data_IF_771744733855
#
_entry.id   IF_771744733855
#
_cell.length_a   1.000
_cell.length_b   1.000
_cell.length_c   1.000
_cell.angle_alpha   90.00
_cell.angle_beta   90.00
_cell.angle_gamma   90.00
#
_symmetry.space_group_name_H-M   'P 1'
#
loop_
_entity.id
_entity.type
_entity.pdbx_description
1 polymer ?
#
# COMPACT_ATOMS: atom_id res chain seq x y z
N UNK A 1 16.00 -1.38 -1.23
CA UNK A 1 15.04 -0.22 -0.97
C UNK A 1 13.97 0.12 -1.83
N UNK A 2 12.95 0.01 -1.91
CA UNK A 2 11.58 -0.31 -3.14
C UNK A 2 10.07 -0.34 -2.46
N UNK A 3 9.54 0.67 -2.24
CA UNK A 3 7.95 0.50 -1.83
C UNK A 3 7.59 -0.47 -2.70
N UNK A 4 6.18 -1.17 -2.21
CA UNK A 4 5.37 -2.43 -2.56
C UNK A 4 4.07 -2.13 -3.02
N UNK A 5 3.63 -1.85 -4.36
CA UNK A 5 2.28 -1.77 -5.17
C UNK A 5 1.70 -2.79 -5.08
N UNK A 6 0.36 -3.31 -4.41
CA UNK A 6 -0.80 -4.22 -4.80
C UNK A 6 -1.58 -4.10 -5.69
N UNK A 7 -1.10 -4.35 -6.43
CA UNK A 7 -2.29 -4.17 -7.40
C UNK A 7 -3.48 -4.62 -7.41
N UNK A 8 -4.80 -4.50 -8.16
CA UNK A 8 -6.12 -4.70 -7.83
C UNK A 8 -6.60 -6.07 -7.78
N UNK A 9 -5.47 -7.02 -8.61
CA UNK A 9 -6.20 -8.32 -8.81
C UNK A 9 -5.00 -8.82 -7.68
N UNK A 10 -4.07 -8.27 -6.88
CA UNK A 10 -3.35 -9.02 -6.22
C UNK A 10 -1.73 -9.24 -6.82
N UNK A 11 -1.47 -8.69 -7.93
CA UNK A 11 -0.41 -8.34 -8.09
C UNK A 11 0.54 -7.59 -7.69
N UNK A 12 2.28 -8.13 -7.25
CA UNK A 12 2.49 -7.45 -6.33
C UNK A 12 3.94 -7.01 -7.32
N UNK A 13 4.03 -5.54 -7.35
CA UNK A 13 5.36 -4.83 -8.02
C UNK A 13 6.20 -3.63 -7.11
N UNK A 14 7.34 -3.52 -7.29
CA UNK A 14 8.22 -2.62 -6.34
C UNK A 14 8.12 -1.55 -7.38
N UNK A 15 7.70 -0.71 -6.34
CA UNK A 15 8.00 1.16 -7.00
C UNK A 15 9.20 1.82 -6.46
N UNK A 16 10.00 2.67 -7.24
CA UNK A 16 10.96 3.44 -6.54
C UNK A 16 9.89 4.73 -6.04
N UNK A 17 10.30 5.43 -5.14
CA UNK A 17 9.66 6.83 -4.35
C UNK A 17 11.19 7.60 -4.29
N UNK A 18 12.06 7.28 -4.51
CA UNK A 18 13.12 8.48 -4.54
C UNK A 18 13.03 9.16 -5.49
N UNK A 19 12.50 9.53 -6.56
CA UNK A 19 11.86 10.69 -7.29
C UNK A 19 11.64 11.54 -6.51
N UNK A 20 12.10 12.77 -7.64
CA UNK A 20 11.79 14.11 -6.79
C UNK A 20 10.51 14.30 -6.57
N UNK A 21 9.65 14.14 -6.77
CA UNK A 21 7.84 14.21 -6.78
C UNK A 21 7.59 12.62 -6.51
N UNK A 22 7.44 12.46 -5.12
CA UNK A 22 6.88 11.32 -4.85
C UNK A 22 5.20 11.29 -4.70
N UNK A 23 4.58 12.06 -4.37
CA UNK A 23 3.39 12.22 -4.23
C UNK A 23 2.89 12.19 -5.58
N UNK A 24 3.40 12.56 -6.57
CA UNK A 24 3.39 12.46 -8.20
C UNK A 24 2.91 10.74 -8.64
N UNK A 25 4.59 10.69 -7.81
CA UNK A 25 4.68 9.52 -8.41
C UNK A 25 3.78 8.06 -7.68
N UNK A 26 3.10 8.57 -6.71
CA UNK A 26 2.06 7.42 -6.01
C UNK A 26 0.51 8.17 -6.76
N UNK A 27 0.42 9.20 -6.94
CA UNK A 27 -0.61 9.35 -8.47
C UNK A 27 -0.69 8.42 -9.39
N UNK A 28 0.32 8.34 -9.76
CA UNK A 28 0.98 7.87 -11.18
C UNK A 28 0.72 5.95 -11.31
N UNK A 29 1.12 5.55 -9.51
CA UNK A 29 1.39 4.08 -9.50
C UNK A 29 -0.01 3.96 -8.97
N UNK A 30 -0.78 4.24 -8.21
CA UNK A 30 -2.13 4.16 -7.88
C UNK A 30 -3.24 4.22 -8.78
N UNK A 31 -2.95 5.52 -10.18
CA UNK A 31 -4.07 5.58 -10.95
C UNK A 31 -4.95 6.61 -10.62
N UNK A 32 -4.68 7.51 -10.05
CA UNK A 32 -6.13 8.39 -8.85
C UNK A 32 -5.24 9.82 -8.75
N UNK A 33 -5.89 10.97 -8.23
CA UNK A 33 -5.94 12.20 -8.23
C UNK A 33 -5.84 13.16 -6.84
N UNK A 34 -5.48 11.98 -5.45
CA UNK A 34 -5.58 11.63 -4.48
C UNK A 34 -6.07 11.00 -3.54
N UNK A 35 -4.81 10.61 -2.54
CA UNK A 35 -4.39 9.86 -1.48
C UNK A 35 -5.10 9.55 -0.19
N UNK A 36 -5.03 9.01 -0.06
CA UNK A 36 -5.54 8.59 1.85
C UNK A 36 -4.37 7.77 2.24
N UNK A 37 -3.85 8.02 3.76
CA UNK A 37 -2.85 7.22 4.37
C UNK A 37 -3.91 6.35 5.22
N UNK A 38 -3.35 5.06 5.34
CA UNK A 38 -4.25 3.86 6.10
C UNK A 38 -2.81 3.41 7.22
N UNK A 39 -2.28 4.51 7.94
CA UNK A 39 -1.28 4.06 9.24
C UNK A 39 -1.38 2.46 9.28
N UNK A 40 -0.44 1.25 9.06
CA UNK A 40 -0.41 -0.09 9.38
C UNK A 40 0.57 0.00 10.69
N UNK A 41 1.32 0.35 11.13
CA UNK A 41 2.41 0.59 11.80
C UNK A 41 2.80 1.85 12.53
N UNK A 42 4.05 2.04 12.76
CA UNK A 42 4.30 2.94 13.52
C UNK A 42 5.27 3.20 11.98
N UNK A 43 5.64 2.14 11.17
CA UNK A 43 7.14 2.63 10.14
C UNK A 43 6.45 2.11 8.67
N UNK A 44 5.35 1.68 8.77
CA UNK A 44 4.84 1.41 7.85
C UNK A 44 3.20 1.75 7.42
N UNK A 45 3.41 2.58 6.47
CA UNK A 45 2.00 2.99 5.73
C UNK A 45 1.40 2.15 4.52
N UNK A 46 0.37 2.76 4.04
CA UNK A 46 -0.59 1.94 3.06
C UNK A 46 -1.35 2.81 2.24
N UNK A 47 -0.76 3.78 1.55
CA UNK A 47 -1.41 4.59 0.41
C UNK A 47 -3.23 3.65 0.03
N UNK A 48 -3.97 4.79 -0.52
CA UNK A 48 -4.74 4.31 -1.75
C UNK A 48 -5.28 5.80 -2.38
N UNK A 49 -6.15 5.12 -3.28
CA UNK A 49 -6.66 6.39 -3.83
C UNK A 49 -8.55 6.80 -2.63
N UNK A 50 -8.11 7.72 -2.28
CA UNK A 50 -9.03 8.34 -0.97
C UNK A 50 -10.20 8.44 -2.00
N UNK A 51 -10.87 8.11 -3.45
CA UNK A 51 -12.15 8.00 -3.82
C UNK A 51 -12.33 6.67 -4.51
N UNK A 52 -11.26 5.87 -4.01
CA UNK A 52 -11.66 4.41 -4.55
C UNK A 52 -12.63 4.09 -4.05
N UNK A 53 -13.15 3.73 -3.27
CA UNK A 53 -14.67 3.21 -2.84
C UNK A 53 -15.90 3.84 -3.90
N UNK A 54 -15.68 5.51 -3.95
CA UNK A 54 -16.89 6.11 -4.59
C UNK A 54 -16.67 5.77 -6.49
N UNK A 55 -15.68 5.76 -6.97
CA UNK A 55 -15.18 5.87 -8.37
C UNK A 55 -15.54 4.10 -9.07
N UNK A 56 -16.36 3.29 -7.75
CA UNK A 56 -16.66 1.76 -8.63
C UNK A 56 -15.07 0.63 -8.95
N UNK A 57 -14.14 1.22 -8.38
CA UNK A 57 -12.82 0.59 -8.28
C UNK A 57 -13.33 -0.65 -7.46
N UNK A 58 -12.30 -2.10 -7.77
CA UNK A 58 -13.15 -3.58 -7.47
C UNK A 58 -12.09 -3.37 -6.09
N UNK A 59 -12.55 -4.04 -5.23
CA UNK A 59 -11.65 -4.32 -4.02
C UNK A 59 -10.87 -5.36 -3.93
N UNK A 60 -9.31 -4.35 -3.33
CA UNK A 60 -8.50 -5.04 -3.38
C UNK A 60 -8.22 -5.86 -2.16
N UNK A 61 -8.46 -6.85 -2.14
CA UNK A 61 -9.12 -8.73 -1.32
C UNK A 61 -7.72 -8.65 -0.35
N UNK A 62 -6.46 -8.55 -1.15
CA UNK A 62 -5.05 -8.71 -0.68
C UNK A 62 -4.81 -7.15 0.31
N UNK A 63 -4.80 -6.20 -0.21
CA UNK A 63 -4.53 -4.98 0.81
C UNK A 63 -5.47 -4.96 1.59
N UNK A 64 -6.49 -5.25 1.54
CA UNK A 64 -7.96 -5.62 2.48
C UNK A 64 -7.21 -6.55 3.52
N UNK A 65 -6.92 -7.74 3.55
CA UNK A 65 -6.53 -8.85 4.48
C UNK A 65 -5.32 -7.98 5.16
N UNK A 66 -4.09 -7.61 4.37
CA UNK A 66 -3.29 -6.77 4.95
C UNK A 66 -3.14 -6.33 6.00
N UNK A 67 -4.11 -5.09 5.42
CA UNK A 67 -4.83 -4.04 6.75
C UNK A 67 -5.60 -4.39 7.86
N UNK A 68 -6.57 -5.72 7.49
CA UNK A 68 -6.73 -6.17 8.64
C UNK A 68 -6.07 -6.99 9.35
N UNK A 69 -5.06 -7.75 9.08
CA UNK A 69 -3.84 -8.09 9.84
C UNK A 69 -3.09 -6.70 10.78
N UNK A 70 -3.41 -6.05 10.73
CA UNK A 70 -3.17 -4.71 11.32
C UNK A 70 -4.18 -4.17 11.88
N UNK A 71 -5.32 -4.60 12.23
CA UNK A 71 -6.36 -4.11 12.71
C UNK A 71 -7.43 -3.46 12.20
N UNK A 72 -6.97 -2.84 11.03
CA UNK A 72 -7.80 -1.99 10.01
C UNK A 72 -8.64 -2.36 9.45
N UNK A 73 -10.09 -3.05 10.35
CA UNK A 73 -10.91 -3.62 9.74
C UNK A 73 -12.54 -2.88 9.27
N UNK A 74 -12.94 -1.63 9.57
CA UNK A 74 -13.62 -0.30 9.21
C UNK A 74 -14.07 -0.60 8.01
N UNK A 75 -13.25 -0.44 7.26
CA UNK A 75 -13.44 -0.61 5.63
C UNK A 75 -12.72 -1.88 4.65
N UNK A 76 -13.37 -1.85 3.57
CA UNK A 76 -12.48 -3.00 2.40
C UNK A 76 -11.55 -1.44 1.41
N UNK A 77 -10.99 -2.22 1.01
CA UNK A 77 -9.81 -0.86 -0.12
C UNK A 77 -10.22 -1.46 -1.63
N UNK A 78 -10.36 -0.28 -2.39
CA UNK A 78 -10.71 -0.32 -3.18
C UNK A 78 -9.73 0.26 -4.29
N UNK A 79 -9.18 -0.76 -5.19
CA UNK A 79 -7.76 -0.15 -6.43
C UNK A 79 -6.56 -0.71 -5.91
N UNK A 80 -5.74 0.09 -6.77
CA UNK A 80 -4.00 -0.46 -6.02
C UNK A 80 -3.91 -0.21 -4.90
N UNK A 81 -3.02 -0.72 -4.01
CA UNK A 81 -2.46 -0.04 -2.51
C UNK A 81 -0.77 -0.27 -2.59
N UNK A 82 -0.57 1.18 -2.42
CA UNK A 82 1.28 1.29 -2.31
C UNK A 82 1.85 1.18 -0.74
N UNK A 83 2.50 0.51 -0.22
CA UNK A 83 3.19 0.68 0.80
C UNK A 83 4.64 1.18 0.97
N UNK A 84 4.37 1.82 1.37
CA UNK A 84 5.61 2.39 2.06
C UNK A 84 6.38 2.63 3.69
N UNK A 85 7.56 2.85 3.74
CA UNK A 85 8.31 3.33 4.64
C UNK A 85 7.52 4.56 4.94
N UNK A 86 8.03 5.71 6.37
CA UNK A 86 7.96 6.74 6.61
C UNK A 86 9.57 7.28 7.61
N UNK A 87 9.87 8.95 7.32
CA UNK A 87 10.61 8.92 8.01
C UNK A 87 9.98 9.67 9.79
N UNK A 88 10.56 9.99 10.86
CA UNK A 88 10.31 10.58 11.91
C UNK A 88 10.06 12.15 11.42
N UNK A 89 9.69 12.57 10.53
CA UNK A 89 9.17 13.74 10.06
C UNK A 89 7.66 13.37 9.74
N UNK A 90 7.52 12.47 8.73
CA UNK A 90 6.07 11.65 8.52
C UNK A 90 6.44 11.52 7.01
N UNK A 91 7.26 12.05 6.15
CA UNK A 91 7.92 11.58 5.10
C UNK A 91 7.74 10.24 4.17
N UNK A 92 7.15 9.83 3.33
CA UNK A 92 7.39 8.57 2.98
C UNK A 92 7.90 8.48 2.03
N UNK A 93 8.72 6.96 2.53
CA UNK A 93 10.25 6.45 1.84
C UNK A 93 9.83 5.16 1.22
N UNK A 94 10.85 4.76 0.53
CA UNK A 94 11.05 3.39 0.10
C UNK A 94 10.80 2.32 1.25
N UNK A 95 10.22 1.50 1.15
CA UNK A 95 10.87 0.31 2.29
C UNK A 95 11.99 -0.21 2.37
N UNK A 96 12.68 -0.70 3.49
CA UNK A 96 13.96 -1.05 3.46
C UNK A 96 13.62 -2.51 3.26
N UNK A 97 14.63 -3.48 2.74
CA UNK A 97 14.95 -4.68 2.69
C UNK A 97 14.88 -5.65 3.72
N UNK A 98 14.76 -5.22 4.85
CA UNK A 98 14.12 -6.44 6.37
C UNK A 98 12.54 -5.90 6.12
N UNK A 99 12.20 -4.65 5.82
CA UNK A 99 10.25 -4.46 5.91
C UNK A 99 9.89 -5.03 4.36
N UNK A 100 10.41 -4.75 3.18
CA UNK A 100 9.78 -5.86 2.14
C UNK A 100 9.91 -7.33 2.49
N UNK A 101 11.17 -7.89 2.80
CA UNK A 101 10.53 -9.69 3.86
C UNK A 101 9.67 -9.45 4.40
N UNK A 102 9.64 -8.63 5.11
CA UNK A 102 8.43 -9.19 6.57
C UNK A 102 7.28 -8.78 5.75
N UNK A 103 6.72 -7.63 4.71
CA UNK A 103 5.60 -7.21 4.41
C UNK A 103 5.55 -8.73 3.25
N UNK A 104 6.78 -9.29 2.19
CA UNK A 104 6.36 -9.85 1.58
C UNK A 104 5.70 -11.52 2.14
N UNK A 105 6.30 -11.80 3.52
CA UNK A 105 5.81 -13.38 3.82
C UNK A 105 4.51 -13.25 4.68
N UNK A 106 4.15 -11.60 4.97
CA UNK A 106 2.87 -11.67 5.78
C UNK A 106 1.46 -11.69 4.24
N UNK A 107 2.10 -11.11 3.20
CA UNK A 107 1.26 -11.29 1.89
C UNK A 107 1.17 -12.60 1.73
N UNK A 108 2.48 -13.46 1.62
CA UNK A 108 2.34 -15.33 1.02
C UNK A 108 1.63 -15.61 2.09
N UNK A 109 1.28 -15.65 3.32
CA UNK A 109 0.77 -16.01 4.36
C UNK A 109 -0.66 -15.80 4.54
N UNK A 110 -1.36 -14.55 3.71
CA UNK A 110 -2.45 -14.27 3.37
C UNK A 110 -2.99 -15.15 2.10
N UNK A 111 -2.28 -14.92 0.97
CA UNK A 111 -2.42 -15.64 0.27
C UNK A 111 -2.39 -17.04 0.03
N UNK A 112 -1.61 -17.91 0.70
CA UNK A 112 -1.75 -18.81 1.18
C UNK A 112 -3.21 -19.70 1.85
N UNK A 113 -4.15 -18.72 2.59
CA UNK A 113 -5.38 -18.90 3.54
C UNK A 113 -6.70 -18.56 2.25
N UNK A 114 -6.10 -17.71 1.14
CA UNK A 114 -7.93 -17.58 0.07
C UNK A 114 -8.07 -19.03 -0.61
#
# INVERSE_FOLDING_TARGET
>A
MSALLIAEDGEIAEVDLSATDTLRTMYQVIGCSSVDVVRLTTNLDMWIDDEGMITDRPVNVLATLLARHFGRTYQPYCGPALLGGMTDDGDTINLTDDQIRAVLTRLQDIVDRL
#
